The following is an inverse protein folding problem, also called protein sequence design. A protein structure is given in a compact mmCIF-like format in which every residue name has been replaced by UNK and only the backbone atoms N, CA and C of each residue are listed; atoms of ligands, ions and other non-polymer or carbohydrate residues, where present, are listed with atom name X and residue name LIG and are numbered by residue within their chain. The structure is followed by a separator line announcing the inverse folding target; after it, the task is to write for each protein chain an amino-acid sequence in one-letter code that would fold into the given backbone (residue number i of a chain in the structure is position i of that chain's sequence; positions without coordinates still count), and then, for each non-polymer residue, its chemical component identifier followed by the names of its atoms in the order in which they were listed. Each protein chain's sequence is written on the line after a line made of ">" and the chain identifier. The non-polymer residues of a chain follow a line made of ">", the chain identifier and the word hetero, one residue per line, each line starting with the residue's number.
data_IF_930896186909
#
_entry.id   IF_930896186909
#
_cell.length_a   1.000
_cell.length_b   1.000
_cell.length_c   1.000
_cell.angle_alpha   90.00
_cell.angle_beta   90.00
_cell.angle_gamma   90.00
#
_symmetry.space_group_name_H-M   'P 1'
#
loop_
_entity.id
_entity.type
_entity.pdbx_description
1 polymer ?
#
# COMPACT_ATOMS: atom_id res chain seq x y z
N UNK A 1 14.52 28.34 -6.65
CA UNK A 1 13.61 27.68 -5.57
C UNK A 1 11.85 28.08 -6.09
N UNK A 2 11.78 29.18 -6.08
CA UNK A 2 10.80 29.79 -6.65
C UNK A 2 9.65 28.76 -7.42
N UNK A 3 10.55 28.53 -8.64
CA UNK A 3 10.09 27.76 -9.65
C UNK A 3 9.58 26.23 -9.50
N UNK A 4 9.96 25.49 -8.59
CA UNK A 4 9.70 23.97 -8.16
C UNK A 4 8.46 24.27 -7.37
N UNK A 5 8.24 25.00 -6.41
CA UNK A 5 6.82 25.06 -5.68
C UNK A 5 5.83 25.39 -6.73
N UNK A 6 5.82 26.02 -7.43
CA UNK A 6 4.64 26.27 -8.57
C UNK A 6 4.56 25.29 -9.36
N UNK A 7 5.40 24.53 -9.84
CA UNK A 7 5.00 23.58 -10.35
C UNK A 7 4.29 22.02 -9.37
N UNK A 8 5.04 22.70 -8.62
CA UNK A 8 4.04 21.02 -7.62
C UNK A 8 2.83 21.80 -7.21
N UNK A 9 2.78 22.47 -7.21
CA UNK A 9 1.33 23.57 -6.35
C UNK A 9 0.11 23.41 -7.85
N UNK A 10 0.90 23.38 -8.77
CA UNK A 10 -0.22 23.35 -10.11
C UNK A 10 -0.77 21.84 -10.40
N UNK A 11 0.64 20.76 -9.99
CA UNK A 11 0.32 19.69 -10.14
C UNK A 11 -0.86 19.06 -9.40
N UNK A 12 -0.93 19.78 -7.84
CA UNK A 12 -1.56 18.89 -6.94
C UNK A 12 -3.00 19.66 -7.18
N UNK A 13 -3.11 20.68 -7.99
CA UNK A 13 -4.36 21.18 -8.18
C UNK A 13 -5.18 20.15 -9.18
N UNK A 14 -4.22 20.16 -10.22
CA UNK A 14 -4.92 19.35 -11.49
C UNK A 14 -5.24 17.55 -10.77
N UNK A 15 -4.41 17.58 -9.78
CA UNK A 15 -4.79 16.30 -9.60
C UNK A 15 -5.85 15.62 -8.30
N UNK A 16 -6.18 16.95 -7.68
CA UNK A 16 -7.23 17.26 -6.83
C UNK A 16 -8.63 16.99 -7.75
N UNK A 17 -8.67 18.26 -8.73
CA UNK A 17 -9.51 18.57 -9.78
C UNK A 17 -9.92 17.03 -10.20
N UNK A 18 -8.85 16.80 -10.97
CA UNK A 18 -9.57 14.57 -11.57
C UNK A 18 -9.82 13.85 -10.59
N UNK A 19 -9.35 14.28 -9.25
CA UNK A 19 -9.77 13.04 -8.07
C UNK A 19 -11.07 13.39 -7.90
N UNK A 20 -11.78 14.53 -7.69
CA UNK A 20 -13.27 15.19 -7.51
C UNK A 20 -14.11 14.67 -8.52
N UNK A 21 -13.46 14.83 -9.96
CA UNK A 21 -14.44 14.38 -10.71
C UNK A 21 -14.60 12.79 -10.83
N UNK A 22 -13.44 12.27 -10.67
CA UNK A 22 -14.09 10.73 -10.22
C UNK A 22 -14.76 10.18 -9.61
N UNK A 23 -14.35 10.82 -8.46
CA UNK A 23 -15.15 10.63 -6.77
C UNK A 23 -16.82 11.11 -7.59
N UNK A 24 -17.10 12.16 -7.81
CA UNK A 24 -18.49 12.88 -8.86
C UNK A 24 -18.81 12.12 -9.77
N UNK A 25 -18.30 11.62 -10.68
CA UNK A 25 -19.07 10.55 -11.53
C UNK A 25 -19.57 9.47 -11.05
N UNK A 26 -18.41 8.44 -10.12
CA UNK A 26 -18.60 7.35 -9.34
C UNK A 26 -19.76 7.76 -8.57
N UNK A 27 -20.06 8.45 -7.59
CA UNK A 27 -20.99 8.53 -7.21
C UNK A 27 -22.48 9.25 -7.90
N UNK A 28 -22.68 9.77 -9.16
CA UNK A 28 -23.78 9.99 -9.83
C UNK A 28 -24.30 8.85 -10.36
N UNK A 29 -23.35 8.01 -11.07
CA UNK A 29 -23.24 7.09 -11.97
C UNK A 29 -23.83 5.60 -10.81
N UNK A 30 -23.16 5.65 -9.74
CA UNK A 30 -24.46 5.05 -8.70
C UNK A 30 -25.90 5.00 -7.93
N UNK A 31 -25.92 6.57 -8.12
CA UNK A 31 -27.24 6.80 -8.01
C UNK A 31 -27.82 7.21 -9.01
N UNK A 32 -27.63 6.96 -10.17
CA UNK A 32 -28.24 6.69 -11.37
C UNK A 32 -29.23 5.47 -11.44
N UNK A 33 -28.23 4.10 -11.11
CA UNK A 33 -27.96 3.12 -11.27
C UNK A 33 -28.97 2.57 -10.13
N UNK A 34 -29.10 2.41 -9.08
CA UNK A 34 -29.09 1.86 -7.81
C UNK A 34 -29.79 2.92 -6.89
N UNK A 35 -30.12 4.17 -6.79
CA UNK A 35 -30.64 5.23 -6.46
C UNK A 35 -30.17 4.54 -4.96
N UNK A 36 -29.11 4.81 -4.56
CA UNK A 36 -28.39 4.23 -3.02
C UNK A 36 -27.04 4.63 -3.27
N UNK A 37 -26.24 4.50 -2.38
CA UNK A 37 -25.01 4.59 -2.22
C UNK A 37 -23.83 3.50 -2.14
N UNK A 38 -24.89 2.53 -2.55
CA UNK A 38 -24.43 0.68 -2.55
C UNK A 38 -22.80 0.63 -2.69
N UNK A 39 -22.38 0.85 -3.77
CA UNK A 39 -21.02 -0.02 -4.75
C UNK A 39 -20.65 2.02 -4.12
N UNK A 40 -20.45 2.70 -4.38
CA UNK A 40 -20.41 4.40 -4.28
C UNK A 40 -18.98 3.81 -2.88
N UNK A 41 -20.05 3.15 -1.73
CA UNK A 41 -18.94 3.22 -0.26
C UNK A 41 -17.66 2.32 -0.61
N UNK A 42 -17.63 1.65 -1.80
CA UNK A 42 -16.48 0.74 -2.23
C UNK A 42 -15.86 1.57 -2.49
N UNK A 43 -15.99 1.66 -3.93
CA UNK A 43 -15.64 2.70 -5.14
C UNK A 43 -14.51 4.03 -3.76
N UNK A 44 -15.42 5.21 -3.75
CA UNK A 44 -15.31 6.15 -2.83
C UNK A 44 -14.64 6.19 -1.77
N UNK A 45 -14.38 4.93 -0.80
CA UNK A 45 -13.47 4.60 -0.06
C UNK A 45 -12.50 4.09 -0.45
N UNK A 46 -12.19 3.88 -1.72
CA UNK A 46 -10.80 3.26 -2.11
C UNK A 46 -10.14 4.79 -2.90
N UNK A 47 -11.35 5.49 -3.00
CA UNK A 47 -10.57 6.88 -4.10
C UNK A 47 -9.82 7.62 -2.71
N UNK A 48 -10.55 7.86 -1.89
CA UNK A 48 -10.03 8.48 -0.31
C UNK A 48 -8.95 7.59 -0.46
N UNK A 49 -8.74 6.64 -0.11
CA UNK A 49 -7.54 5.82 0.65
C UNK A 49 -6.56 5.95 -0.47
N UNK A 50 -6.35 5.53 -1.67
CA UNK A 50 -5.81 5.65 -2.60
C UNK A 50 -5.20 6.97 -3.17
N UNK A 51 -6.37 8.35 -3.24
CA UNK A 51 -6.19 9.44 -3.38
C UNK A 51 -4.78 10.39 -2.32
N UNK A 52 -5.34 10.22 -0.98
CA UNK A 52 -4.64 10.35 -0.12
C UNK A 52 -3.07 9.55 -0.17
N UNK A 53 -2.76 8.53 -0.39
CA UNK A 53 -1.40 7.87 -0.53
C UNK A 53 -1.08 8.16 -1.80
N UNK A 54 -1.56 8.65 -2.86
CA UNK A 54 -0.78 9.32 -4.07
C UNK A 54 -0.53 11.05 -3.50
N UNK A 55 -0.95 11.50 -3.24
CA UNK A 55 -0.89 13.00 -3.20
C UNK A 55 0.18 13.12 -1.50
N UNK A 56 0.20 12.44 -0.73
CA UNK A 56 1.35 12.15 0.35
C UNK A 56 2.34 11.52 -0.40
N UNK A 57 2.78 10.85 -1.43
CA UNK A 57 3.67 10.24 -2.16
C UNK A 57 4.22 11.41 -3.31
N UNK A 58 3.00 11.93 -3.76
CA UNK A 58 3.49 12.75 -5.16
C UNK A 58 4.07 13.91 -5.00
N UNK A 59 3.43 14.66 -3.97
CA UNK A 59 3.32 16.19 -3.41
C UNK A 59 3.94 15.94 -2.40
N UNK A 60 4.79 15.50 -1.00
CA UNK A 60 5.36 15.87 0.17
C UNK A 60 6.23 16.14 -0.12
N UNK A 61 6.74 17.67 0.19
CA UNK A 61 8.42 17.84 0.09
C UNK A 61 9.19 16.64 0.44
N UNK A 62 9.39 16.78 1.75
CA UNK A 62 10.52 15.83 2.38
C UNK A 62 9.38 14.65 3.00
N UNK A 63 10.49 13.34 2.97
CA UNK A 63 9.95 12.13 3.53
C UNK A 63 9.13 11.60 3.19
N UNK A 64 8.62 12.10 1.21
CA UNK A 64 7.24 11.39 0.91
C UNK A 64 6.96 10.09 1.04
N UNK A 65 7.72 9.04 1.30
CA UNK A 65 7.72 7.42 1.47
C UNK A 65 7.09 7.89 3.11
N UNK A 66 7.35 8.06 4.06
CA UNK A 66 7.60 8.17 5.27
C UNK A 66 6.00 8.95 5.73
N UNK A 67 5.38 9.63 4.78
CA UNK A 67 4.06 10.54 4.75
C UNK A 67 3.01 9.40 4.27
N UNK A 68 3.45 8.82 2.93
CA UNK A 68 2.94 7.97 2.47
C UNK A 68 2.72 6.63 3.46
N UNK A 69 3.64 6.04 3.76
CA UNK A 69 3.21 4.74 4.70
C UNK A 69 2.41 5.26 6.60
N UNK A 70 2.69 6.55 6.67
CA UNK A 70 1.88 7.52 7.92
C UNK A 70 0.55 7.12 7.65
N UNK A 71 -0.08 7.57 6.22
CA UNK A 71 -1.16 7.12 5.63
C UNK A 71 -1.77 6.24 5.31
N UNK A 72 -1.32 5.13 5.04
CA UNK A 72 -1.63 3.59 4.86
C UNK A 72 -1.78 3.21 6.40
N UNK A 73 -0.81 3.34 7.20
CA UNK A 73 -0.84 3.10 8.57
C UNK A 73 -2.68 3.36 9.22
N UNK A 74 -2.71 4.83 9.00
CA UNK A 74 -4.42 5.38 9.28
C UNK A 74 -5.46 4.82 8.67
N UNK A 75 -4.86 5.02 7.61
CA UNK A 75 -6.49 4.41 7.04
C UNK A 75 -6.33 3.22 6.41
N UNK A 76 -5.40 2.32 6.33
CA UNK A 76 -6.03 0.58 5.93
C UNK A 76 -6.80 0.27 6.64
N UNK A 77 -7.26 0.66 7.90
CA UNK A 77 -8.29 -0.47 8.78
C UNK A 77 -9.02 0.50 8.62
N UNK A 78 -9.65 1.41 8.82
CA UNK A 78 -10.61 2.17 8.20
C UNK A 78 -11.38 1.69 6.87
N UNK A 79 -10.66 1.93 6.18
CA UNK A 79 -11.09 1.25 4.68
C UNK A 79 -11.34 -0.02 4.54
N UNK A 80 -10.74 -0.88 5.43
CA UNK A 80 -11.60 -2.44 5.60
C UNK A 80 -12.48 -2.44 6.28
N UNK A 81 -12.68 -1.67 7.28
CA UNK A 81 -13.72 -1.20 7.49
C UNK A 81 -15.28 -1.18 7.22
N UNK A 82 -15.22 -0.29 5.75
CA UNK A 82 -15.89 -0.05 5.25
C UNK A 82 -16.39 -1.13 4.07
N UNK A 83 -14.91 -1.78 3.66
CA UNK A 83 -15.20 -2.73 2.70
C UNK A 83 -16.14 -3.94 3.23
N UNK A 84 -15.80 -4.28 4.81
CA UNK A 84 -16.89 -5.44 5.44
C UNK A 84 -17.88 -5.02 5.79
N UNK A 85 -18.42 -3.97 6.02
CA UNK A 85 -19.63 -3.12 6.39
C UNK A 85 -20.35 -3.66 5.02
N UNK A 86 -20.08 -2.29 3.95
CA UNK A 86 -21.01 -2.64 2.95
C UNK A 86 -21.25 -3.67 2.26
N UNK A 87 -19.77 -4.65 2.57
CA UNK A 87 -20.00 -6.09 1.71
C UNK A 87 -21.59 -6.65 2.55
N UNK A 88 -21.13 -6.86 3.80
CA UNK A 88 -22.25 -7.15 4.10
C UNK A 88 -23.40 -7.28 4.35
N UNK A 89 -23.79 -5.51 4.24
CA UNK A 89 -25.15 -5.28 3.97
C UNK A 89 -25.67 -4.87 2.44
N UNK A 90 -25.34 -5.07 1.67
CA UNK A 90 -25.36 -4.71 0.26
C UNK A 90 -25.00 -6.11 -0.33
N UNK A 91 -24.34 -7.04 -0.49
CA UNK A 91 -23.71 -7.47 -1.52
C UNK A 91 -23.66 -9.66 -1.00
N UNK A 92 -24.05 -9.80 0.23
CA UNK A 92 -24.33 -10.57 0.81
C UNK A 92 -25.86 -11.28 1.52
N UNK A 93 -25.77 -12.47 1.44
CA UNK A 93 -27.41 -13.20 2.11
C UNK A 93 -26.83 -13.44 3.69
N UNK A 94 -25.73 -13.68 3.86
CA UNK A 94 -24.74 -14.03 5.06
C UNK A 94 -23.84 -13.38 5.48
N UNK A 95 -23.73 -12.49 6.63
CA UNK A 95 -22.62 -11.63 6.66
C UNK A 95 -21.28 -12.62 7.00
N UNK A 96 -20.09 -12.19 6.62
CA UNK A 96 -19.00 -12.95 6.59
C UNK A 96 -17.61 -11.59 7.40
N UNK A 97 -17.67 -12.05 8.57
CA UNK A 97 -16.46 -11.05 9.27
C UNK A 97 -14.98 -11.36 9.42
N UNK A 98 -14.44 -11.41 8.22
CA UNK A 98 -12.96 -11.22 7.80
C UNK A 98 -11.67 -10.12 7.95
N UNK A 99 -12.88 -9.01 8.19
CA UNK A 99 -11.70 -8.12 8.79
C UNK A 99 -11.05 -8.41 10.08
N UNK A 100 -11.34 -9.22 10.71
CA UNK A 100 -10.63 -9.42 12.62
C UNK A 100 -9.50 -10.44 12.08
N UNK A 101 -10.28 -11.74 11.67
CA UNK A 101 -9.55 -13.18 11.75
C UNK A 101 -8.57 -13.01 10.45
N UNK A 102 -8.74 -12.25 9.13
CA UNK A 102 -7.91 -12.11 8.04
C UNK A 102 -7.49 -10.61 7.90
N UNK A 103 -7.89 -9.58 7.58
CA UNK A 103 -7.66 -8.25 7.19
C UNK A 103 -7.03 -7.76 8.17
N UNK A 104 -6.95 -7.60 9.31
CA UNK A 104 -6.17 -6.89 10.65
C UNK A 104 -4.56 -8.02 10.90
N UNK A 105 -4.56 -8.90 10.61
CA UNK A 105 -3.75 -9.30 10.75
C UNK A 105 -2.38 -9.11 9.74
N UNK A 106 -3.05 -9.45 8.42
CA UNK A 106 -2.58 -9.05 7.39
C UNK A 106 -1.77 -7.50 7.20
N UNK A 107 -2.85 -6.96 7.27
CA UNK A 107 -2.69 -5.33 7.59
C UNK A 107 -1.38 -4.87 8.54
N UNK A 108 -1.43 -5.36 9.71
CA UNK A 108 -0.50 -5.13 10.82
C UNK A 108 0.85 -5.52 10.48
N UNK A 109 0.86 -7.02 9.34
CA UNK A 109 2.13 -7.40 8.71
C UNK A 109 2.76 -6.51 7.89
N UNK A 110 1.90 -6.15 7.06
CA UNK A 110 2.59 -4.94 5.96
C UNK A 110 2.45 -3.69 6.87
N UNK A 111 2.33 -3.19 7.66
CA UNK A 111 2.26 -1.94 8.51
C UNK A 111 3.86 -1.81 8.95
N UNK A 112 4.35 -2.77 9.60
CA UNK A 112 5.33 -3.51 10.65
C UNK A 112 6.53 -3.41 9.46
N UNK A 113 6.30 -4.35 8.46
CA UNK A 113 6.95 -4.55 7.11
C UNK A 113 7.87 -2.98 6.38
N UNK A 114 6.66 -2.09 6.32
CA UNK A 114 7.09 -0.89 5.87
C UNK A 114 7.76 -0.11 7.28
N UNK A 115 7.69 0.10 8.21
CA UNK A 115 7.86 0.75 9.27
C UNK A 115 9.08 0.09 9.43
N UNK A 116 9.75 -1.11 9.64
CA UNK A 116 11.42 -2.03 9.56
C UNK A 116 11.89 -1.30 8.70
N UNK A 117 11.37 -1.40 7.42
CA UNK A 117 12.15 -0.59 6.18
C UNK A 117 12.79 0.94 6.06
N UNK A 118 11.80 1.62 7.03
CA UNK A 118 11.87 2.95 7.21
C UNK A 118 13.09 3.04 8.26
N UNK A 119 12.59 2.23 9.08
CA UNK A 119 13.73 2.10 10.07
C UNK A 119 15.21 2.02 10.21
N UNK A 120 15.58 0.76 9.40
CA UNK A 120 16.73 0.22 8.82
C UNK A 120 17.43 1.50 7.74
N UNK A 121 16.59 1.97 6.84
CA UNK A 121 17.08 2.97 6.25
C UNK A 121 17.79 4.83 6.99
N UNK A 122 16.97 4.62 8.20
CA UNK A 122 17.33 5.61 8.84
C UNK A 122 18.34 5.34 10.10
N UNK A 123 18.51 3.80 10.40
CA UNK A 123 19.45 3.71 11.15
C UNK A 123 20.79 3.49 10.49
N UNK A 124 20.84 2.83 9.10
CA UNK A 124 21.81 2.32 8.42
C UNK A 124 22.73 3.83 7.54
N UNK A 125 21.12 4.47 7.10
CA UNK A 125 21.67 5.38 6.19
C UNK A 125 22.58 4.75 5.10
N UNK A 126 21.84 3.21 4.55
CA UNK A 126 22.22 3.05 3.55
C UNK A 126 21.49 3.71 2.01
N UNK A 127 21.87 3.69 0.68
CA UNK A 127 21.29 3.82 -0.39
C UNK A 127 20.58 3.22 -0.79
N UNK A 128 20.01 3.66 -1.70
CA UNK A 128 18.65 3.68 -2.76
C UNK A 128 18.42 1.84 -2.84
N UNK A 129 19.79 1.60 -3.65
CA UNK A 129 19.71 0.58 -4.01
C UNK A 129 19.82 -0.89 -3.10
N UNK A 130 20.41 -0.61 -1.89
CA UNK A 130 20.76 -1.36 -0.51
C UNK A 130 19.45 -1.29 0.40
N UNK A 131 18.71 -0.32 0.37
CA UNK A 131 17.49 0.10 0.88
C UNK A 131 16.33 -1.25 0.14
N UNK A 132 16.13 -1.29 -1.56
CA UNK A 132 14.94 -1.84 -2.26
C UNK A 132 15.54 -3.14 -2.22
N UNK A 133 17.16 -3.67 -1.70
CA UNK A 133 17.62 -5.05 -2.06
C UNK A 133 17.08 -5.65 -0.18
N UNK A 134 17.35 -4.65 0.86
CA UNK A 134 16.31 -5.40 2.25
C UNK A 134 14.96 -5.12 1.88
N UNK A 135 14.10 -4.24 1.41
CA UNK A 135 13.04 -4.38 1.12
C UNK A 135 12.50 -5.63 0.85
N UNK A 136 13.14 -5.99 -0.39
CA UNK A 136 12.88 -7.84 -1.38
C UNK A 136 12.75 -8.69 -0.34
N UNK A 137 14.06 -8.32 0.76
CA UNK A 137 14.70 -9.86 1.44
C UNK A 137 13.46 -9.76 2.49
N UNK A 138 12.89 -8.27 3.04
CA UNK A 138 12.05 -8.88 3.91
C UNK A 138 10.56 -8.89 3.68
N UNK A 139 10.26 -8.47 2.65
CA UNK A 139 9.04 -9.12 2.07
C UNK A 139 8.73 -10.46 2.21
N UNK A 140 10.20 -11.71 1.92
CA UNK A 140 9.61 -13.18 1.80
C UNK A 140 8.73 -13.35 3.34
N UNK A 141 9.17 -13.00 3.90
CA UNK A 141 8.26 -13.39 5.77
C UNK A 141 7.04 -12.68 5.75
N UNK A 142 6.91 -11.63 5.06
CA UNK A 142 5.79 -10.80 5.19
C UNK A 142 4.53 -11.49 4.60
N UNK A 143 5.27 -12.17 2.83
CA UNK A 143 4.33 -12.97 2.03
C UNK A 143 3.77 -14.07 2.27
N UNK A 144 4.78 -14.91 3.04
CA UNK A 144 4.30 -16.21 3.85
C UNK A 144 3.35 -15.92 4.68
N UNK A 145 3.84 -15.16 5.89
CA UNK A 145 2.56 -14.71 6.88
C UNK A 145 1.10 -14.43 5.97
N UNK A 146 1.01 -13.38 5.11
CA UNK A 146 -0.07 -13.50 4.41
C UNK A 146 -0.45 -14.76 4.03
N UNK A 147 0.25 -15.44 3.43
CA UNK A 147 -0.51 -16.91 2.41
C UNK A 147 -1.01 -17.54 3.49
N UNK A 148 -0.29 -17.84 4.51
CA UNK A 148 -0.60 -18.81 5.74
C UNK A 148 -1.98 -18.49 6.28
N UNK A 149 -1.91 -16.75 6.31
CA UNK A 149 -3.69 -16.44 7.19
C UNK A 149 -4.39 -16.50 5.98
N UNK A 150 -4.47 -16.23 5.17
CA UNK A 150 -5.37 -15.96 3.66
C UNK A 150 -5.72 -17.45 3.58
N UNK A 151 -5.18 -18.37 3.11
CA UNK A 151 -5.08 -19.77 3.25
C UNK A 151 -5.55 -20.61 4.05
N UNK A 152 -5.26 -20.30 5.42
CA UNK A 152 -6.00 -21.10 6.58
C UNK A 152 -5.01 -22.01 6.45
N UNK A 153 -3.53 -22.32 6.21
CA UNK A 153 -3.23 -23.71 5.60
C UNK A 153 -1.81 -23.73 6.25
N UNK A 154 -0.91 -24.66 5.91
CA UNK A 154 0.50 -25.28 6.86
C UNK A 154 1.12 -24.28 6.11
N UNK A 155 2.29 -23.70 6.71
CA UNK A 155 3.51 -23.10 6.35
C UNK A 155 4.56 -23.54 4.48
N UNK A 156 4.02 -25.39 4.59
CA UNK A 156 4.61 -25.48 3.36
C UNK A 156 3.67 -25.37 2.01
N UNK A 157 2.60 -25.76 2.34
CA UNK A 157 1.70 -25.35 1.28
C UNK A 157 1.98 -23.70 0.84
N UNK A 158 1.88 -23.28 1.88
CA UNK A 158 2.26 -21.36 1.69
C UNK A 158 3.89 -21.22 1.02
N UNK A 159 4.40 -22.11 1.34
CA UNK A 159 5.72 -21.51 0.37
C UNK A 159 5.95 -22.43 -1.01
N UNK A 160 5.23 -23.55 -1.10
CA UNK A 160 4.91 -24.05 -2.24
C UNK A 160 3.87 -23.06 -2.90
N UNK A 161 3.23 -22.30 -2.97
CA UNK A 161 2.42 -21.48 -3.40
C UNK A 161 3.29 -20.44 -3.93
N UNK A 162 4.04 -19.66 -2.57
CA UNK A 162 4.79 -18.70 -2.67
C UNK A 162 5.94 -18.83 -3.77
N UNK A 163 6.31 -19.83 -4.52
CA UNK A 163 8.11 -20.58 -4.72
C UNK A 163 8.35 -19.49 -5.83
N UNK A 164 7.89 -19.25 -6.56
CA UNK A 164 7.60 -18.02 -8.01
C UNK A 164 8.14 -16.80 -6.95
N UNK A 165 7.49 -16.26 -6.25
CA UNK A 165 7.55 -14.99 -5.27
C UNK A 165 8.67 -15.02 -4.61
N UNK A 166 8.70 -16.01 -3.76
CA UNK A 166 10.09 -15.79 -2.79
C UNK A 166 11.50 -15.73 -3.87
N UNK A 167 11.72 -16.95 -4.54
CA UNK A 167 12.63 -16.78 -5.77
C UNK A 167 12.53 -15.29 -6.17
N UNK A 168 12.18 -14.38 -6.92
CA UNK A 168 11.82 -13.18 -7.64
C UNK A 168 12.60 -12.34 -6.31
N UNK A 169 11.92 -12.67 -5.11
CA UNK A 169 12.34 -11.74 -4.09
C UNK A 169 13.65 -11.79 -3.96
N UNK A 170 14.14 -12.89 -3.50
CA UNK A 170 15.91 -13.29 -3.20
C UNK A 170 16.58 -12.44 -4.28
N UNK A 171 16.13 -12.90 -6.03
CA UNK A 171 16.90 -12.46 -7.15
C UNK A 171 17.06 -10.78 -6.88
N UNK A 172 15.64 -10.43 -6.63
CA UNK A 172 15.61 -8.80 -5.90
C UNK A 172 16.65 -8.12 -5.20
N UNK A 173 16.17 -9.11 -3.88
CA UNK A 173 17.16 -8.48 -2.89
C UNK A 173 18.38 -8.66 -3.18
N UNK A 174 19.14 -10.04 -3.68
CA UNK A 174 21.03 -9.80 -4.18
C UNK A 174 21.09 -8.93 -5.23
N UNK A 175 20.30 -8.61 -6.08
CA UNK A 175 20.38 -7.71 -7.44
C UNK A 175 20.88 -6.02 -6.62
N UNK A 176 19.69 -5.70 -6.12
CA UNK A 176 19.18 -4.58 -5.18
C UNK A 176 20.97 -4.36 -4.58
N UNK A 177 20.86 -4.89 -3.38
CA UNK A 177 22.61 -5.06 -2.50
C UNK A 177 23.60 -5.28 -3.21
N UNK A 178 23.82 -5.81 -4.36
CA UNK A 178 25.09 -5.52 -5.26
C UNK A 178 25.32 -4.27 -5.64
N UNK A 179 24.07 -3.70 -6.06
CA UNK A 179 23.71 -2.44 -7.04
C UNK A 179 23.84 -1.06 -6.19
N UNK A 180 23.65 -1.58 -4.89
CA UNK A 180 24.03 -0.68 -3.53
C UNK A 180 25.35 -0.61 -3.26
N UNK A 181 25.83 -2.03 -2.97
CA UNK A 181 27.47 -2.17 -3.13
C UNK A 181 28.69 -1.18 -3.82
N UNK A 182 27.69 -1.37 -5.15
CA UNK A 182 28.73 -0.87 -6.01
C UNK A 182 28.34 1.05 -6.35
N UNK A 183 26.90 1.05 -5.84
CA UNK A 183 27.08 3.33 -6.03
C UNK A 183 27.52 3.47 -4.83
N UNK A 184 27.99 2.18 -3.90
CA UNK A 184 28.80 3.17 -2.35
C UNK A 184 30.14 3.80 -2.91
N UNK A 185 30.47 2.47 -3.39
CA UNK A 185 31.54 2.47 -4.11
C UNK A 185 32.62 3.62 -4.94
N UNK A 186 31.39 4.16 -5.70
CA UNK A 186 31.70 5.38 -6.36
C UNK A 186 31.50 6.84 -6.03
N UNK A 187 31.11 6.88 -4.47
CA UNK A 187 30.82 8.24 -3.59
C UNK A 187 32.13 8.82 -3.31
N UNK A 188 33.57 8.04 -3.11
CA UNK A 188 34.50 7.90 -2.65
C UNK A 188 35.54 8.34 -3.72
#
# INVERSE_FOLDING_TARGET
>A
MKHSDKKVNVGRKFFWILFFLAFAITAVTNLAIDQQFTWFRIVGSSLIFGGMLLDALLFSKNYRVIHSVSVFTALIIPYFMVLERTVNNYYLDAPIYWLVPIGLPIALTWIAYFWINIGIRKILHWNMGSCLGIASLLAIPAVLVTNTIANQGSIYNSIEMSFITIVTLLACGGIGLIAGLFMRKRSH
#
